data_IF_861735585674
#
_entry.id   IF_861735585674
#
_cell.length_a   1.000
_cell.length_b   1.000
_cell.length_c   1.000
_cell.angle_alpha   90.00
_cell.angle_beta   90.00
_cell.angle_gamma   90.00
#
_symmetry.space_group_name_H-M   'P 1'
#
loop_
_entity.id
_entity.type
_entity.pdbx_description
1 polymer ?
#
# COMPACT_ATOMS: atom_id res chain seq x y z
N UNK A 1 -10.32 -20.49 26.70
CA UNK A 1 -9.41 -19.71 26.99
C UNK A 1 -8.34 -18.98 25.48
N UNK A 2 -8.06 -19.70 25.03
CA UNK A 2 -7.56 -19.41 23.94
C UNK A 2 -8.19 -19.00 22.27
N UNK A 3 -9.32 -19.44 22.31
CA UNK A 3 -10.62 -18.99 21.41
C UNK A 3 -10.80 -17.48 21.44
N UNK A 4 -11.24 -16.96 22.89
CA UNK A 4 -12.11 -15.58 23.16
C UNK A 4 -10.98 -14.62 23.33
N UNK A 5 -9.61 -14.40 23.15
CA UNK A 5 -8.43 -13.56 22.79
C UNK A 5 -8.77 -13.10 21.18
N UNK A 6 -8.59 -13.64 20.25
CA UNK A 6 -8.85 -13.13 19.08
C UNK A 6 -9.94 -12.92 19.20
N UNK A 7 -11.13 -13.21 19.40
CA UNK A 7 -12.64 -12.78 19.36
C UNK A 7 -13.00 -11.56 19.96
N UNK A 8 -12.40 -11.46 21.41
CA UNK A 8 -12.06 -10.36 21.94
C UNK A 8 -11.26 -9.28 21.00
N UNK A 9 -10.31 -9.52 20.86
CA UNK A 9 -9.47 -8.35 19.92
C UNK A 9 -10.17 -8.09 18.89
N UNK A 10 -10.81 -8.48 18.27
CA UNK A 10 -11.65 -8.78 17.05
C UNK A 10 -13.01 -7.44 16.72
N UNK A 11 -13.37 -8.01 18.27
CA UNK A 11 -14.57 -6.89 18.87
C UNK A 11 -14.08 -5.69 19.26
N UNK A 12 -12.97 -5.36 19.93
CA UNK A 12 -12.26 -4.30 19.91
C UNK A 12 -11.80 -3.48 18.77
N UNK A 13 -11.34 -4.34 17.48
CA UNK A 13 -11.08 -3.63 16.67
C UNK A 13 -12.30 -3.27 15.51
N UNK A 14 -13.50 -3.37 16.13
CA UNK A 14 -14.40 -3.75 15.05
C UNK A 14 -15.25 -2.40 14.68
N UNK A 15 -14.72 -1.37 15.68
CA UNK A 15 -14.98 0.05 15.35
C UNK A 15 -14.05 0.45 14.20
N UNK A 16 -12.81 0.03 14.40
CA UNK A 16 -11.40 0.26 13.20
C UNK A 16 -11.62 -0.22 12.00
N UNK A 17 -12.53 -1.52 12.12
CA UNK A 17 -12.60 -2.27 10.84
C UNK A 17 -13.81 -1.86 10.17
N UNK A 18 -14.49 -1.17 10.99
CA UNK A 18 -16.32 -0.85 10.52
C UNK A 18 -15.49 0.35 9.64
N UNK A 19 -15.44 1.23 10.35
CA UNK A 19 -14.95 2.28 9.45
C UNK A 19 -13.48 2.44 8.38
N UNK A 20 -12.66 1.09 8.32
CA UNK A 20 -12.05 0.74 7.27
C UNK A 20 -12.98 0.19 5.98
N UNK A 21 -13.49 -0.47 6.27
CA UNK A 21 -14.49 -1.54 5.66
C UNK A 21 -15.57 -0.54 4.77
N UNK A 22 -15.98 0.61 5.76
CA UNK A 22 -17.15 1.60 5.05
C UNK A 22 -16.29 2.87 4.15
N UNK A 23 -15.23 2.36 3.62
CA UNK A 23 -14.01 2.56 2.24
C UNK A 23 -14.70 1.95 1.38
N UNK A 24 -15.54 2.88 0.14
CA UNK A 24 -16.32 2.41 -1.00
C UNK A 24 -15.09 1.69 -2.02
N UNK A 25 -14.03 1.47 -1.43
CA UNK A 25 -12.89 0.63 -2.43
C UNK A 25 -13.12 -1.22 -1.67
N UNK A 26 -12.71 -0.95 -0.47
CA UNK A 26 -12.57 -2.50 -0.16
C UNK A 26 -13.82 -2.76 -0.66
N UNK A 27 -15.38 -2.38 0.47
CA UNK A 27 -16.43 -2.87 -0.06
C UNK A 27 -17.11 -3.72 -1.15
N UNK A 28 -16.74 -2.73 -2.97
CA UNK A 28 -16.63 -3.10 -3.88
C UNK A 28 -15.62 -3.83 -4.14
N UNK A 29 -14.34 -4.09 -3.87
CA UNK A 29 -13.93 -5.15 -3.87
C UNK A 29 -13.48 -6.58 -3.29
N UNK A 30 -14.19 -6.43 -2.16
CA UNK A 30 -14.78 -7.83 -1.94
C UNK A 30 -16.13 -8.33 -2.55
N UNK A 31 -17.14 -7.08 -3.01
CA UNK A 31 -18.08 -7.78 -3.88
C UNK A 31 -17.92 -8.54 -5.15
N UNK A 32 -16.95 -7.85 -5.70
CA UNK A 32 -15.72 -8.34 -7.25
C UNK A 32 -15.15 -9.52 -6.70
N UNK A 33 -14.60 -9.75 -5.57
CA UNK A 33 -14.03 -11.12 -4.98
C UNK A 33 -14.86 -11.98 -4.89
N UNK A 34 -16.29 -11.91 -4.33
CA UNK A 34 -17.13 -13.00 -4.15
C UNK A 34 -18.14 -12.80 -5.04
N UNK A 35 -17.94 -12.37 -6.23
CA UNK A 35 -18.91 -12.37 -7.24
C UNK A 35 -19.26 -13.57 -7.66
N UNK A 36 -18.74 -14.10 -8.30
CA UNK A 36 -18.73 -15.65 -8.20
C UNK A 36 -19.34 -16.76 -7.64
N UNK A 37 -19.03 -16.98 -6.76
CA UNK A 37 -19.89 -18.01 -5.22
C UNK A 37 -20.75 -17.16 -5.31
N UNK A 38 -21.31 -15.68 -4.91
CA UNK A 38 -22.34 -15.42 -4.45
C UNK A 38 -23.82 -15.47 -6.01
N UNK A 39 -23.02 -15.68 -7.43
CA UNK A 39 -23.76 -16.25 -8.42
C UNK A 39 -24.25 -17.17 -8.74
N UNK A 40 -23.04 -18.03 -7.82
CA UNK A 40 -23.49 -19.53 -8.14
C UNK A 40 -24.66 -19.72 -6.56
N UNK A 41 -24.27 -19.30 -5.83
CA UNK A 41 -25.00 -19.55 -4.31
C UNK A 41 -26.49 -18.76 -4.24
N UNK A 42 -26.89 -18.07 -4.86
CA UNK A 42 -28.15 -17.15 -4.76
C UNK A 42 -29.14 -18.07 -5.82
N UNK A 43 -30.10 -18.44 -4.97
CA UNK A 43 -31.29 -18.97 -5.82
C UNK A 43 -31.55 -18.21 -6.98
N UNK A 44 -32.27 -16.82 -6.86
CA UNK A 44 -32.30 -16.42 -8.02
C UNK A 44 -31.94 -16.01 -9.32
N UNK A 45 -30.64 -15.76 -8.99
CA UNK A 45 -29.23 -15.63 -10.07
C UNK A 45 -28.75 -17.14 -10.37
N UNK A 46 -28.42 -18.35 -9.53
CA UNK A 46 -28.32 -19.34 -10.21
C UNK A 46 -28.79 -20.88 -11.19
N UNK A 47 -30.45 -20.05 -11.10
CA UNK A 47 -31.40 -21.60 -11.12
C UNK A 47 -31.54 -21.26 -13.31
N UNK A 48 -30.86 -20.15 -13.81
CA UNK A 48 -31.02 -20.04 -14.95
C UNK A 48 -29.53 -19.88 -15.58
N UNK A 49 -28.57 -20.40 -14.91
CA UNK A 49 -27.17 -20.52 -15.21
C UNK A 49 -27.37 -21.86 -16.17
N UNK A 50 -26.21 -21.85 -17.25
CA UNK A 50 -25.61 -23.33 -17.61
C UNK A 50 -25.14 -23.88 -17.33
N UNK A 51 -25.19 -25.17 -16.52
CA UNK A 51 -24.52 -26.22 -15.89
C UNK A 51 -24.06 -27.24 -16.69
N UNK A 52 -22.67 -27.40 -16.60
CA UNK A 52 -21.86 -28.94 -16.81
C UNK A 52 -22.46 -29.90 -16.21
N UNK A 53 -22.88 -29.96 -15.02
CA UNK A 53 -23.22 -31.11 -14.07
C UNK A 53 -24.31 -31.99 -14.56
N UNK A 54 -24.01 -33.22 -14.30
CA UNK A 54 -24.87 -33.94 -14.71
C UNK A 54 -26.01 -34.24 -14.09
N UNK A 55 -26.03 -33.84 -12.92
CA UNK A 55 -27.40 -33.98 -12.23
C UNK A 55 -28.55 -31.91 -12.19
N UNK A 56 -27.77 -31.56 -13.03
CA UNK A 56 -28.63 -30.19 -14.10
C UNK A 56 -28.65 -29.18 -12.58
N UNK A 57 -27.74 -28.81 -11.72
CA UNK A 57 -28.15 -28.66 -10.66
C UNK A 57 -26.94 -27.20 -10.62
N UNK A 58 -27.69 -26.11 -10.95
CA UNK A 58 -27.01 -24.96 -11.82
C UNK A 58 -26.15 -24.17 -10.63
N UNK A 59 -26.89 -24.39 -9.52
CA UNK A 59 -26.87 -23.49 -7.80
C UNK A 59 -25.55 -24.07 -7.02
N UNK A 60 -25.07 -25.59 -7.60
CA UNK A 60 -24.08 -25.82 -7.34
C UNK A 60 -22.82 -25.85 -7.92
N UNK A 61 -21.73 -26.07 -7.52
CA UNK A 61 -20.46 -25.53 -8.21
C UNK A 61 -19.69 -26.99 -8.99
N UNK A 62 -19.32 -26.65 -10.03
CA UNK A 62 -18.59 -27.90 -11.02
C UNK A 62 -17.40 -28.10 -9.98
N UNK A 63 -16.90 -29.55 -10.17
CA UNK A 63 -15.92 -30.11 -9.92
C UNK A 63 -14.52 -29.20 -9.93
N UNK A 64 -14.34 -28.53 -11.46
CA UNK A 64 -13.25 -28.04 -12.41
C UNK A 64 -13.37 -26.67 -11.59
N UNK A 65 -14.82 -26.12 -11.21
CA UNK A 65 -14.92 -24.62 -10.33
C UNK A 65 -13.72 -25.12 -9.00
N UNK A 66 -15.13 -26.14 -8.40
CA UNK A 66 -13.57 -26.53 -6.94
C UNK A 66 -12.21 -26.24 -7.03
N UNK A 67 -11.96 -27.31 -8.39
CA UNK A 67 -10.18 -27.31 -8.11
C UNK A 67 -9.97 -25.98 -8.59
N UNK A 68 -10.28 -24.83 -9.21
CA UNK A 68 -10.02 -23.45 -9.44
C UNK A 68 -9.72 -22.73 -8.39
N UNK A 69 -10.58 -22.99 -7.01
CA UNK A 69 -10.69 -22.17 -6.00
C UNK A 69 -9.55 -22.69 -5.31
N UNK A 70 -9.70 -24.17 -5.44
CA UNK A 70 -8.47 -24.95 -4.47
C UNK A 70 -7.13 -24.69 -4.87
N UNK A 71 -7.21 -24.01 -5.96
CA UNK A 71 -5.91 -23.74 -6.77
C UNK A 71 -5.60 -22.11 -6.46
N UNK A 72 -6.75 -21.51 -6.63
CA UNK A 72 -6.65 -20.11 -5.94
C UNK A 72 -5.99 -19.79 -4.59
N UNK A 73 -6.43 -20.38 -3.25
CA UNK A 73 -6.71 -20.74 -2.26
C UNK A 73 -5.36 -20.93 -1.57
N UNK A 74 -4.28 -22.07 -2.31
CA UNK A 74 -3.12 -22.29 -2.19
C UNK A 74 -2.38 -21.20 -2.61
N UNK A 75 -2.61 -20.28 -4.41
CA UNK A 75 -1.70 -19.27 -4.56
C UNK A 75 -1.57 -17.73 -3.62
N UNK A 76 -2.85 -17.92 -2.88
CA UNK A 76 -3.31 -16.95 -1.93
C UNK A 76 -2.35 -17.08 -0.84
N UNK A 77 -2.61 -18.56 -0.23
CA UNK A 77 -1.78 -18.81 0.81
C UNK A 77 -0.39 -18.71 0.56
N UNK A 78 0.02 -18.83 -0.51
CA UNK A 78 1.68 -18.68 -0.78
C UNK A 78 2.34 -17.45 -1.30
N UNK A 79 1.48 -16.41 -1.41
CA UNK A 79 1.66 -15.04 -2.14
C UNK A 79 1.34 -14.02 -0.33
N UNK A 80 0.49 -14.76 0.03
CA UNK A 80 0.65 -14.23 1.46
C UNK A 80 1.42 -14.71 2.54
N UNK A 81 2.58 -15.45 2.55
CA UNK A 81 3.23 -15.96 3.05
C UNK A 81 3.89 -14.79 3.58
N UNK A 82 4.60 -13.90 2.32
CA UNK A 82 5.34 -12.69 2.69
C UNK A 82 4.44 -11.59 2.78
N UNK A 83 3.45 -11.39 3.26
CA UNK A 83 2.82 -10.36 3.69
C UNK A 83 2.71 -9.45 5.17
N UNK A 84 3.36 -8.34 5.59
CA UNK A 84 3.95 -8.10 6.88
C UNK A 84 2.52 -7.24 7.18
N UNK A 85 1.78 -6.46 6.27
CA UNK A 85 1.00 -5.89 6.49
C UNK A 85 -0.57 -6.40 6.16
N UNK A 86 -1.49 -6.23 6.33
CA UNK A 86 -3.01 -5.78 6.76
C UNK A 86 -3.59 -5.70 5.41
N UNK A 87 -2.70 -4.73 4.79
CA UNK A 87 -3.55 -3.97 3.90
C UNK A 87 -2.65 -4.98 2.28
N UNK A 88 -1.34 -4.88 2.76
CA UNK A 88 -0.79 -6.24 1.13
C UNK A 88 -1.76 -7.49 1.56
N UNK A 89 -2.09 -7.89 2.67
CA UNK A 89 -2.21 -9.40 2.41
C UNK A 89 -3.82 -9.53 1.60
N UNK A 90 -4.79 -8.32 1.96
CA UNK A 90 -6.33 -8.01 1.81
C UNK A 90 -6.02 -8.06 0.06
N UNK A 91 -4.96 -6.61 -0.61
CA UNK A 91 -4.78 -6.55 -1.96
C UNK A 91 -4.59 -7.63 -3.06
N UNK A 92 -3.54 -8.80 -2.33
CA UNK A 92 -3.27 -9.84 -2.92
C UNK A 92 -4.60 -10.67 -3.09
N UNK A 93 -5.48 -11.03 -2.00
CA UNK A 93 -6.75 -11.69 -1.98
C UNK A 93 -7.33 -11.12 -2.97
N UNK A 94 -7.46 -9.73 -2.86
CA UNK A 94 -9.01 -9.08 -4.13
C UNK A 94 -8.60 -9.17 -5.46
N UNK A 95 -7.03 -8.94 -5.33
CA UNK A 95 -6.16 -9.22 -6.79
C UNK A 95 -6.36 -10.90 -7.48
N UNK A 96 -5.70 -11.29 -6.57
CA UNK A 96 -6.30 -13.20 -7.09
C UNK A 96 -7.57 -13.50 -7.36
N UNK A 97 -7.83 -13.31 -6.06
CA UNK A 97 -9.72 -13.65 -6.77
C UNK A 97 -10.85 -13.13 -7.33
N UNK A 98 -10.24 -11.53 -8.15
CA UNK A 98 -11.02 -11.10 -9.26
C UNK A 98 -10.27 -11.99 -10.40
N UNK A 99 -9.20 -12.04 -10.70
CA UNK A 99 -8.48 -13.06 -11.48
C UNK A 99 -9.22 -14.29 -11.67
N UNK A 100 -9.77 -15.11 -10.74
CA UNK A 100 -10.14 -16.27 -10.35
C UNK A 100 -11.43 -16.72 -11.09
N UNK A 101 -12.28 -15.54 -10.55
CA UNK A 101 -13.25 -14.84 -10.89
C UNK A 101 -13.80 -14.56 -12.23
N UNK A 102 -12.69 -13.95 -12.85
CA UNK A 102 -13.25 -13.64 -14.36
C UNK A 102 -12.37 -15.20 -15.19
N UNK A 103 -11.58 -16.04 -14.61
CA UNK A 103 -11.51 -17.49 -15.24
C UNK A 103 -13.10 -17.89 -15.28
N UNK A 104 -13.52 -18.43 -13.55
CA UNK A 104 -14.67 -18.70 -13.82
C UNK A 104 -16.16 -18.33 -14.48
N UNK A 105 -16.20 -16.79 -14.74
CA UNK A 105 -17.21 -16.51 -15.48
C UNK A 105 -17.00 -16.47 -16.72
N UNK A 106 -15.98 -16.70 -17.54
CA UNK A 106 -15.76 -17.06 -18.58
C UNK A 106 -15.64 -18.34 -18.98
N UNK A 107 -15.52 -19.58 -18.13
CA UNK A 107 -15.68 -21.05 -18.48
C UNK A 107 -16.95 -20.99 -18.09
N UNK A 108 -17.70 -19.84 -17.32
CA UNK A 108 -19.21 -20.33 -17.30
C UNK A 108 -19.93 -19.73 -18.79
N UNK A 109 -19.90 -18.60 -18.85
CA UNK A 109 -20.31 -17.74 -20.78
C UNK A 109 -19.01 -16.69 -20.55
N UNK A 110 -19.08 -16.91 -21.82
CA UNK A 110 -18.27 -15.75 -22.28
C UNK A 110 -18.50 -14.76 -22.29
N UNK A 111 -20.12 -14.44 -22.26
CA UNK A 111 -20.76 -13.29 -21.87
C UNK A 111 -20.55 -12.11 -21.13
N UNK A 112 -20.53 -13.30 -19.64
CA UNK A 112 -21.03 -13.52 -18.07
C UNK A 112 -19.48 -12.71 -18.16
N UNK A 113 -18.28 -13.84 -18.20
CA UNK A 113 -16.74 -13.21 -18.58
C UNK A 113 -16.59 -11.77 -18.85
N UNK A 114 -17.07 -11.26 -20.24
CA UNK A 114 -16.76 -10.19 -20.87
C UNK A 114 -17.16 -8.93 -19.39
N UNK A 115 -18.78 -9.56 -19.71
CA UNK A 115 -19.42 -8.26 -18.04
C UNK A 115 -18.40 -8.15 -16.68
N UNK A 116 -18.29 -8.91 -16.79
CA UNK A 116 -17.25 -9.29 -14.92
C UNK A 116 -16.09 -8.04 -15.37
N UNK A 117 -14.99 -8.88 -16.58
CA UNK A 117 -13.97 -7.83 -16.80
C UNK A 117 -14.11 -6.54 -17.45
N UNK A 118 -15.14 -5.87 -17.79
CA UNK A 118 -15.51 -4.56 -17.93
C UNK A 118 -16.08 -3.69 -16.65
N UNK A 119 -16.42 -4.79 -15.83
CA UNK A 119 -16.93 -4.39 -14.12
C UNK A 119 -15.82 -4.33 -13.39
N UNK A 120 -14.43 -4.87 -13.73
CA UNK A 120 -13.25 -5.06 -13.29
C UNK A 120 -12.42 -3.46 -13.57
N UNK A 121 -12.80 -3.29 -14.91
CA UNK A 121 -12.52 -2.27 -15.21
C UNK A 121 -13.01 -1.07 -14.54
N UNK A 122 -13.97 -0.97 -14.98
CA UNK A 122 -14.63 0.14 -14.26
C UNK A 122 -14.13 0.73 -12.99
N UNK A 123 -13.86 -0.25 -12.31
CA UNK A 123 -13.66 -0.40 -10.82
C UNK A 123 -12.25 0.12 -10.51
N UNK A 124 -11.25 -0.33 -11.78
CA UNK A 124 -10.11 0.06 -11.50
C UNK A 124 -9.65 1.48 -12.14
N UNK A 125 -10.89 2.07 -12.43
CA UNK A 125 -10.68 3.58 -12.96
C UNK A 125 -11.36 4.26 -12.08
N UNK A 126 -12.64 4.01 -11.37
CA UNK A 126 -13.31 4.88 -10.50
C UNK A 126 -13.09 4.72 -8.90
N UNK A 127 -12.43 3.68 -8.58
CA UNK A 127 -12.30 3.27 -6.92
C UNK A 127 -10.00 2.85 -7.32
N UNK A 128 -9.90 4.05 -6.45
CA UNK A 128 -8.15 4.06 -6.15
C UNK A 128 -8.33 3.29 -4.82
N UNK A 129 -7.01 2.44 -4.71
CA UNK A 129 -6.84 2.14 -3.01
C UNK A 129 -6.95 3.44 -2.26
N UNK A 130 -7.19 3.70 -1.50
CA UNK A 130 -6.85 4.79 -0.52
C UNK A 130 -5.69 5.07 0.40
N UNK A 131 -5.09 6.35 0.23
CA UNK A 131 -4.16 6.46 0.90
C UNK A 131 -3.94 5.71 2.59
N UNK A 132 -3.11 5.61 2.82
CA UNK A 132 -2.45 5.66 4.22
C UNK A 132 -3.04 7.44 5.28
N UNK A 133 -3.51 7.45 5.94
CA UNK A 133 -3.92 8.72 6.77
C UNK A 133 -4.29 9.06 7.97
N UNK A 134 -3.20 7.91 8.53
CA UNK A 134 -2.84 8.02 10.14
C UNK A 134 -2.33 9.08 10.60
N UNK A 135 -2.04 8.93 11.77
CA UNK A 135 -0.94 10.15 12.99
C UNK A 135 0.50 9.81 11.92
N UNK A 136 1.13 10.95 11.53
CA UNK A 136 2.61 10.88 11.18
C UNK A 136 2.99 12.06 11.57
N UNK A 137 4.93 11.85 11.75
CA UNK A 137 5.46 13.24 11.87
C UNK A 137 6.00 12.75 10.77
N UNK A 138 5.63 13.35 9.55
CA UNK A 138 6.80 13.31 8.04
C UNK A 138 6.74 14.89 7.55
N UNK A 139 7.87 14.81 6.76
CA UNK A 139 7.96 16.20 6.16
C UNK A 139 8.09 15.56 4.63
N UNK A 140 6.92 16.32 4.11
CA UNK A 140 7.19 16.10 2.90
C UNK A 140 7.55 17.26 1.70
N UNK A 141 8.89 16.60 1.13
CA UNK A 141 9.38 17.21 0.05
C UNK A 141 9.18 17.06 -1.00
N UNK A 142 9.24 18.81 -2.24
CA UNK A 142 8.74 18.97 -3.35
C UNK A 142 10.39 18.75 -4.09
N UNK A 143 10.40 19.01 -5.70
CA UNK A 143 11.15 18.83 -6.33
C UNK A 143 12.70 19.59 -6.51
N UNK A 144 12.16 21.09 -5.68
CA UNK A 144 13.27 22.30 -5.35
C UNK A 144 13.94 22.31 -4.19
N UNK A 145 12.62 21.41 -3.21
CA UNK A 145 13.28 21.59 -1.85
C UNK A 145 13.45 20.58 -1.01
N UNK A 146 14.07 19.59 -1.36
CA UNK A 146 14.69 18.38 -1.18
C UNK A 146 15.78 18.25 -0.86
N UNK A 147 16.47 19.04 -1.37
CA UNK A 147 17.90 19.36 -1.77
C UNK A 147 18.47 20.82 -0.48
N UNK A 148 17.70 21.72 -0.70
CA UNK A 148 18.11 22.92 0.30
C UNK A 148 17.57 22.33 1.89
N UNK A 149 16.67 21.30 2.10
CA UNK A 149 15.96 21.39 3.48
C UNK A 149 16.60 20.38 3.87
N UNK A 150 17.54 19.31 3.61
CA UNK A 150 18.64 18.32 3.56
C UNK A 150 19.72 18.83 4.28
N UNK A 151 20.37 19.71 3.16
CA UNK A 151 21.59 21.25 3.76
C UNK A 151 21.28 22.14 4.89
N UNK A 152 20.11 21.97 5.07
CA UNK A 152 19.79 23.53 5.86
C UNK A 152 20.42 23.47 6.99
N UNK A 153 20.22 21.72 7.61
CA UNK A 153 21.05 21.98 9.36
C UNK A 153 22.06 20.71 8.95
N UNK A 154 22.93 20.63 8.77
CA UNK A 154 23.93 19.30 8.46
C UNK A 154 24.11 18.33 9.76
N UNK A 155 23.67 19.00 10.90
CA UNK A 155 23.69 18.11 12.14
C UNK A 155 22.42 17.28 12.06
N UNK A 156 21.17 17.60 11.52
CA UNK A 156 19.95 16.56 12.02
C UNK A 156 20.33 15.58 10.82
N UNK A 157 19.44 14.38 10.93
CA UNK A 157 20.12 13.44 9.68
C UNK A 157 18.52 13.25 9.63
N UNK A 158 18.45 12.72 8.62
CA UNK A 158 17.25 12.72 7.71
C UNK A 158 17.23 10.99 6.82
N UNK A 159 16.13 10.03 7.41
CA UNK A 159 15.35 9.41 6.77
C UNK A 159 14.43 9.86 5.87
N UNK A 160 14.52 9.62 4.76
CA UNK A 160 13.76 10.00 3.49
C UNK A 160 13.39 8.59 2.74
N UNK A 161 12.29 8.68 2.78
CA UNK A 161 11.19 7.87 1.86
C UNK A 161 11.04 8.01 -0.12
N UNK A 162 11.44 7.75 -0.64
CA UNK A 162 11.26 7.83 -1.85
C UNK A 162 10.11 6.86 -2.30
N UNK A 163 9.08 7.69 -3.10
CA UNK A 163 7.82 6.77 -3.49
C UNK A 163 7.04 6.90 -4.60
N UNK A 164 6.45 6.37 -4.89
CA UNK A 164 5.01 6.35 -5.83
C UNK A 164 4.07 6.47 -5.56
N UNK A 165 2.94 6.78 -5.61
CA UNK A 165 1.57 6.67 -5.31
C UNK A 165 0.58 5.29 -5.80
N UNK A 166 1.52 4.96 -7.29
CA UNK A 166 1.01 4.09 -8.04
C UNK A 166 1.26 2.70 -7.66
N UNK A 167 2.48 2.97 -6.75
CA UNK A 167 3.03 1.85 -5.94
C UNK A 167 2.56 0.96 -4.82
N UNK A 168 2.06 -0.34 -5.27
CA UNK A 168 1.15 -1.23 -4.28
C UNK A 168 2.21 -1.40 -2.86
N UNK A 169 3.37 -1.74 -3.16
CA UNK A 169 4.96 -1.99 -1.98
C UNK A 169 5.02 -0.53 -1.19
N UNK A 170 4.88 0.53 -1.96
CA UNK A 170 4.87 1.75 -0.77
C UNK A 170 3.55 2.17 -0.47
N UNK A 171 2.33 1.77 -0.67
CA UNK A 171 1.21 1.93 0.18
C UNK A 171 1.24 0.53 1.02
N UNK A 172 1.51 -0.69 1.12
CA UNK A 172 1.53 -0.98 2.13
C UNK A 172 3.12 -0.94 3.12
N UNK A 173 3.83 -0.14 2.81
CA UNK A 173 5.23 0.39 3.80
C UNK A 173 4.77 1.42 4.33
N UNK A 174 3.94 2.16 4.00
CA UNK A 174 3.48 3.74 4.24
C UNK A 174 2.72 4.00 6.06
N UNK A 175 1.73 3.01 6.71
CA UNK A 175 1.76 2.67 7.88
C UNK A 175 2.99 2.29 8.87
N UNK A 176 4.14 1.47 8.21
CA UNK A 176 5.52 1.04 8.82
C UNK A 176 6.25 2.66 9.29
N UNK A 177 6.37 3.45 7.92
CA UNK A 177 7.06 4.07 8.53
C UNK A 177 6.64 5.70 8.95
N UNK A 178 4.49 5.97 9.09
CA UNK A 178 4.59 6.35 9.77
C UNK A 178 4.91 6.02 11.24
N UNK A 179 4.24 4.83 11.84
CA UNK A 179 4.76 4.64 13.15
C UNK A 179 6.60 4.72 13.64
N UNK A 180 7.15 4.81 12.88
CA UNK A 180 8.89 4.98 12.64
C UNK A 180 8.87 6.52 12.98
N UNK A 181 8.28 7.40 12.47
CA UNK A 181 8.04 8.58 12.36
C UNK A 181 7.85 9.45 13.54
N UNK A 182 6.91 8.53 14.48
CA UNK A 182 6.76 9.02 15.37
C UNK A 182 7.06 8.38 16.61
N UNK A 183 7.52 7.70 16.55
CA UNK A 183 8.76 6.95 17.59
C UNK A 183 9.82 7.49 17.48
N UNK A 184 10.46 7.31 16.43
CA UNK A 184 11.93 7.86 16.05
C UNK A 184 12.18 9.90 16.08
N UNK A 185 11.20 9.94 15.53
CA UNK A 185 11.35 11.76 15.39
C UNK A 185 11.78 12.80 16.52
N UNK A 186 12.86 12.89 16.38
CA UNK A 186 13.91 13.95 17.35
C UNK A 186 14.29 14.87 16.45
N UNK A 187 15.00 16.23 17.62
CA UNK A 187 15.53 17.60 16.95
C UNK A 187 17.13 17.01 16.02
N UNK A 188 17.49 15.80 16.31
CA UNK A 188 18.54 15.41 15.14
C UNK A 188 18.46 14.26 14.31
N UNK A 189 16.95 14.00 14.80
CA UNK A 189 16.65 12.82 13.46
C UNK A 189 15.25 12.91 12.95
N UNK A 190 14.90 13.64 11.33
CA UNK A 190 13.25 13.68 11.30
C UNK A 190 13.28 12.43 9.64
N UNK A 191 12.09 12.61 9.17
CA UNK A 191 11.77 11.71 8.30
C UNK A 191 11.47 12.55 7.48
N UNK A 192 11.22 12.11 6.20
CA UNK A 192 10.81 12.90 4.76
C UNK A 192 10.59 12.23 4.16
N UNK A 193 9.62 12.31 3.18
CA UNK A 193 8.57 11.78 1.85
C UNK A 193 8.98 12.50 0.85
N UNK A 194 8.82 11.66 -0.50
CA UNK A 194 8.96 12.29 -1.84
C UNK A 194 8.46 11.70 -2.79
N UNK A 195 7.64 12.09 -3.50
CA UNK A 195 7.08 11.07 -4.67
C UNK A 195 7.69 11.62 -5.83
N UNK A 196 8.27 10.85 -6.18
CA UNK A 196 9.45 10.46 -7.11
C UNK A 196 8.23 10.12 -8.39
N UNK A 197 7.05 9.82 -8.64
CA UNK A 197 5.94 9.11 -9.45
C UNK A 197 5.69 10.63 -10.20
N UNK A 198 5.85 11.69 -9.16
CA UNK A 198 5.55 13.18 -9.88
C UNK A 198 6.40 13.87 -10.26
N UNK A 199 7.42 13.91 -9.37
CA UNK A 199 8.51 14.28 -9.74
C UNK A 199 9.73 13.52 -10.24
N UNK A 200 9.94 12.98 -11.12
CA UNK A 200 10.78 12.78 -12.03
C UNK A 200 12.09 12.98 -11.92
N UNK A 201 12.28 14.68 -11.94
CA UNK A 201 13.73 14.98 -11.65
C UNK A 201 14.23 14.84 -10.48
N UNK A 202 13.62 14.22 -9.37
CA UNK A 202 14.05 13.84 -8.55
C UNK A 202 14.39 12.93 -8.33
N UNK A 203 13.81 11.51 -9.15
CA UNK A 203 13.99 10.55 -9.33
C UNK A 203 15.47 10.09 -10.55
N UNK A 204 15.30 11.02 -10.53
CA UNK A 204 16.81 11.30 -11.95
C UNK A 204 17.86 11.29 -10.81
N UNK A 205 17.90 12.80 -10.33
CA UNK A 205 19.06 12.87 -9.36
C UNK A 205 19.36 12.05 -8.35
N UNK A 206 18.60 11.57 -7.53
CA UNK A 206 18.84 10.69 -6.45
C UNK A 206 19.22 8.76 -7.49
N UNK A 207 18.55 8.61 -8.67
CA UNK A 207 18.95 7.57 -9.24
C UNK A 207 18.13 6.19 -8.82
N UNK A 208 16.81 6.84 -8.20
CA UNK A 208 15.81 6.04 -7.70
C UNK A 208 15.05 5.82 -8.93
N UNK A 209 15.24 4.16 -9.38
CA UNK A 209 14.04 4.10 -10.59
C UNK A 209 12.97 4.09 -10.74
N UNK A 210 11.46 4.43 -10.92
CA UNK A 210 10.45 4.25 -11.00
C UNK A 210 9.84 3.16 -12.01
N UNK A 211 10.25 2.56 -12.75
CA UNK A 211 10.47 1.46 -13.34
C UNK A 211 9.57 0.52 -12.08
N UNK A 212 8.27 -0.37 -12.65
CA UNK A 212 7.96 -1.64 -11.55
C UNK A 212 8.90 -2.40 -11.64
N UNK A 213 9.56 -3.11 -13.47
CA UNK A 213 10.60 -3.84 -12.90
C UNK A 213 12.17 -3.78 -12.23
N UNK A 214 11.96 -2.84 -12.01
CA UNK A 214 13.36 -2.39 -11.53
C UNK A 214 13.76 -2.57 -9.83
N UNK A 215 12.10 -2.85 -9.01
CA UNK A 215 11.76 -2.94 -7.93
C UNK A 215 12.67 -2.19 -6.76
N UNK A 216 13.05 -0.89 -7.17
CA UNK A 216 13.49 -0.04 -6.58
C UNK A 216 12.41 1.05 -5.55
N UNK A 217 11.33 0.97 -5.92
CA UNK A 217 10.15 1.59 -4.99
C UNK A 217 9.60 0.42 -3.86
N UNK A 218 9.18 0.92 -2.63
CA UNK A 218 10.10 2.13 -2.04
C UNK A 218 11.82 2.37 -1.85
N UNK A 219 12.35 3.29 -1.69
CA UNK A 219 13.25 3.63 -1.28
C UNK A 219 13.89 4.63 -0.48
N UNK A 220 14.31 3.81 0.87
CA UNK A 220 15.27 4.53 1.87
C UNK A 220 15.99 4.91 1.95
N UNK A 221 16.50 6.57 1.85
CA UNK A 221 18.33 6.82 1.97
C UNK A 221 18.30 7.46 3.11
N UNK A 222 19.10 7.57 4.03
CA UNK A 222 19.52 8.35 5.10
C UNK A 222 20.88 9.27 4.69
N UNK A 223 20.01 9.96 4.64
CA UNK A 223 21.33 11.29 4.57
C UNK A 223 22.10 12.09 6.04
N UNK A 224 23.43 12.17 6.39
CA UNK A 224 23.69 12.67 7.14
C UNK A 224 24.92 13.78 6.73
N UNK A 225 25.06 14.87 7.46
CA UNK A 225 25.72 15.72 7.04
C UNK A 225 25.52 16.30 5.58
N UNK A 226 24.18 16.32 4.95
CA UNK A 226 23.89 16.60 3.49
C UNK A 226 24.36 15.37 2.87
N UNK A 227 24.77 14.06 3.19
CA UNK A 227 25.38 13.41 2.09
C UNK A 227 24.44 12.03 2.31
N UNK A 228 24.84 11.45 1.56
CA UNK A 228 23.44 9.88 1.72
C UNK A 228 24.51 8.86 2.20
N UNK A 229 24.56 8.44 3.13
CA UNK A 229 25.48 7.55 3.76
C UNK A 229 24.71 5.71 3.63
N UNK A 230 23.61 5.76 3.52
CA UNK A 230 23.00 4.20 3.31
C UNK A 230 21.76 4.48 2.67
N UNK A 231 21.66 3.48 1.47
CA UNK A 231 20.48 3.54 0.90
C UNK A 231 19.73 2.07 0.91
N UNK A 232 18.51 1.57 0.94
CA UNK A 232 17.56 0.59 1.10
C UNK A 232 16.39 0.74 0.18
N UNK A 233 16.72 -0.60 -0.57
CA UNK A 233 17.17 -1.78 -1.04
C UNK A 233 18.55 -1.30 -1.46
N UNK A 234 19.26 -2.03 -1.75
CA UNK A 234 20.80 -1.87 -2.25
C UNK A 234 20.73 -2.20 -3.72
N UNK A 235 21.19 -1.41 -4.63
CA UNK A 235 21.22 -1.23 -6.01
C UNK A 235 22.36 -2.22 -6.84
N UNK A 236 22.28 -3.21 -7.45
CA UNK A 236 23.06 -3.66 -8.65
C UNK A 236 23.95 -2.75 -9.49
N UNK A 237 24.79 -3.24 -9.83
CA UNK A 237 25.74 -2.44 -10.80
C UNK A 237 24.49 -2.90 -12.42
N UNK A 238 23.92 -3.40 -12.22
CA UNK A 238 22.95 -3.35 -13.93
C UNK A 238 21.54 -2.35 -13.04
N UNK A 239 21.40 -1.89 -12.27
CA UNK A 239 20.47 -0.62 -11.61
C UNK A 239 19.08 -1.43 -10.98
N UNK A 240 19.03 -3.08 -10.75
CA UNK A 240 18.11 -3.55 -10.22
C UNK A 240 18.63 -3.72 -8.72
N UNK A 241 17.23 -3.92 -8.47
CA UNK A 241 17.26 -3.58 -6.51
C UNK A 241 17.49 -4.92 -6.43
N UNK A 242 18.45 -5.67 -4.98
CA UNK A 242 18.73 -6.50 -4.12
C UNK A 242 16.89 -6.62 -3.56
N UNK A 243 16.59 -7.71 -3.41
CA UNK A 243 15.30 -8.23 -2.93
C UNK A 243 15.73 -7.74 -1.27
N UNK A 244 14.90 -6.68 -0.57
CA UNK A 244 15.43 -6.44 0.86
C UNK A 244 13.09 -6.52 1.13
N UNK A 245 13.41 -6.74 2.69
CA UNK A 245 12.18 -6.45 3.15
C UNK A 245 11.77 -5.76 4.06
N UNK A 246 10.76 -4.40 3.62
CA UNK A 246 10.30 -3.59 4.23
C UNK A 246 9.92 -3.70 5.85
N UNK A 247 10.30 -4.61 6.69
CA UNK A 247 9.49 -4.42 7.91
C UNK A 247 9.90 -3.18 8.87
N UNK A 248 9.62 -2.93 10.05
CA UNK A 248 9.53 -2.07 10.91
C UNK A 248 11.09 -2.72 11.84
N UNK A 249 11.31 -3.96 11.96
CA UNK A 249 12.57 -4.04 12.52
C UNK A 249 13.84 -4.26 11.90
N UNK A 250 13.48 -4.60 10.15
CA UNK A 250 14.86 -4.42 9.02
C UNK A 250 15.27 -3.04 8.97
N UNK A 251 14.00 -1.96 9.42
CA UNK A 251 14.02 -0.71 8.81
C UNK A 251 15.42 -0.41 10.21
N UNK A 252 14.95 -0.35 11.69
CA UNK A 252 15.16 -0.12 12.77
C UNK A 252 16.53 -0.28 12.57
N UNK A 253 16.82 -2.23 12.30
CA UNK A 253 18.43 -2.91 12.36
C UNK A 253 19.11 -2.27 11.40
N UNK A 254 18.97 -1.75 10.31
CA UNK A 254 19.70 -1.54 9.33
C UNK A 254 20.30 -0.40 9.22
N UNK A 255 19.31 0.49 9.61
CA UNK A 255 19.45 1.82 9.51
C UNK A 255 19.92 2.43 11.16
N UNK A 256 20.22 1.57 12.14
CA UNK A 256 20.20 1.58 13.26
C UNK A 256 19.79 2.87 14.10
N UNK A 257 18.18 2.86 13.59
CA UNK A 257 17.55 3.86 14.88
C UNK A 257 17.34 4.35 16.00
N UNK A 258 17.59 3.36 16.70
CA UNK A 258 17.67 2.82 18.21
C UNK A 258 19.11 4.13 18.55
N UNK A 259 20.65 4.06 17.91
CA UNK A 259 21.39 4.39 18.47
C UNK A 259 21.41 6.02 17.59
N UNK A 260 20.86 6.30 16.45
CA UNK A 260 20.73 7.78 16.67
C UNK A 260 19.78 8.52 17.00
N UNK A 261 18.93 8.09 17.74
CA UNK A 261 18.21 8.71 18.08
C UNK A 261 18.47 9.18 19.44
N UNK A 262 18.85 7.72 20.57
CA UNK A 262 19.90 7.81 21.50
C UNK A 262 20.79 9.15 21.56
N UNK A 263 20.93 9.39 20.20
CA UNK A 263 22.60 10.15 19.89
C UNK A 263 21.90 11.88 19.72
N UNK A 264 20.61 11.99 18.98
CA UNK A 264 19.82 12.71 18.43
C UNK A 264 19.75 13.66 20.21
N UNK A 265 18.84 13.18 21.31
CA UNK A 265 18.37 13.19 22.66
C UNK A 265 19.60 14.24 23.02
N UNK A 266 20.88 13.66 22.96
CA UNK A 266 22.17 14.06 23.42
C UNK A 266 22.65 15.51 22.61
N UNK A 267 21.82 16.13 21.69
CA UNK A 267 22.07 17.44 21.37
C UNK A 267 21.37 18.44 22.35
N UNK A 268 21.94 19.79 22.51
CA UNK A 268 20.99 20.71 23.35
C UNK A 268 20.44 20.85 22.31
N UNK A 269 18.78 21.01 22.72
CA UNK A 269 17.67 21.72 22.44
C UNK A 269 18.38 23.73 22.54
N UNK A 270 18.48 23.68 20.76
CA UNK A 270 18.41 25.08 20.49
C UNK A 270 17.01 25.91 20.58
N UNK A 271 16.67 26.52 20.90
CA UNK A 271 15.32 27.16 21.19
C UNK A 271 14.73 26.96 19.62
N UNK A 272 13.91 26.16 19.65
CA UNK A 272 12.72 26.13 18.49
C UNK A 272 11.88 27.32 18.92
N UNK A 273 12.12 28.45 17.98
CA UNK A 273 10.65 28.90 17.76
C UNK A 273 9.26 27.97 17.77
N UNK A 274 8.77 28.06 18.34
CA UNK A 274 7.42 27.09 17.80
C UNK A 274 6.45 27.19 17.14
N UNK A 275 6.76 27.27 15.25
CA UNK A 275 5.72 26.73 14.79
C UNK A 275 5.21 25.33 14.82
N UNK A 276 3.83 25.15 15.96
CA UNK A 276 3.54 24.17 15.73
C UNK A 276 2.70 23.20 14.51
N UNK A 277 3.83 22.58 14.11
CA UNK A 277 3.90 21.48 13.10
C UNK A 277 2.44 20.62 13.51
N UNK A 278 1.45 20.80 13.63
CA UNK A 278 0.32 19.78 14.38
C UNK A 278 0.63 18.71 13.70
N UNK A 279 0.07 16.93 14.28
CA UNK A 279 0.08 16.08 12.94
C UNK A 279 -0.92 16.57 12.00
N UNK A 280 -0.33 16.65 10.27
CA UNK A 280 -0.89 16.82 9.78
C UNK A 280 -2.00 15.46 9.02
N UNK A 281 -3.26 15.56 9.64
CA UNK A 281 -4.45 14.92 8.86
C UNK A 281 -4.94 15.38 7.76
N UNK A 282 -4.41 15.16 6.45
CA UNK A 282 -4.80 15.45 4.80
C UNK A 282 -6.10 15.26 5.30
N UNK A 283 -6.59 16.57 4.87
CA UNK A 283 -7.79 16.91 4.44
C UNK A 283 -8.05 16.58 2.64
N UNK A 284 -9.26 16.54 2.29
CA UNK A 284 -9.43 16.28 0.59
C UNK A 284 -9.00 17.64 -0.06
N UNK A 285 -8.56 16.96 -0.92
CA UNK A 285 -8.40 18.17 -2.33
C UNK A 285 -8.77 17.13 -3.52
N UNK A 286 -10.62 17.68 -3.39
CA UNK A 286 -10.61 17.89 -4.85
C UNK A 286 -10.60 18.44 -5.80
N UNK A 287 -10.37 18.04 -7.33
CA UNK A 287 -9.87 19.22 -8.41
C UNK A 287 -11.34 19.50 -8.83
N UNK A 288 -12.08 20.80 -8.57
CA UNK A 288 -12.63 21.60 -9.59
C UNK A 288 -12.45 23.27 -8.98
N UNK A 289 -12.55 24.08 -10.23
CA UNK A 289 -12.31 25.53 -10.44
C UNK A 289 -10.86 26.03 -10.75
N UNK A 290 -10.29 26.27 -11.16
CA UNK A 290 -10.62 27.22 -12.27
C UNK A 290 -9.81 27.67 -13.20
N UNK A 291 -10.46 27.50 -14.59
CA UNK A 291 -9.51 28.77 -15.83
C UNK A 291 -10.43 28.93 -17.20
N UNK A 292 -11.62 29.95 -16.67
CA UNK A 292 -12.53 30.45 -18.01
C UNK A 292 -11.66 31.82 -17.54
N UNK A 293 -10.78 32.30 -18.63
CA UNK A 293 -10.94 33.52 -19.34
C UNK A 293 -9.41 33.17 -20.54
N UNK A 294 -9.81 33.18 -21.56
CA UNK A 294 -9.25 34.03 -22.91
C UNK A 294 -9.50 32.94 -24.60
N UNK A 295 -11.24 34.14 -24.38
CA UNK A 295 -11.22 34.78 -25.79
C UNK A 295 -12.52 35.08 -26.03
#
# INVERSE_FOLDING_TARGET
>A
MAVLAPLLALLYSAPRLTRWLARPYYLFSALLSLAFPLVRKAPPLCLGLPTQREDGNSCDFDWREVEILMFLSAIVMMKNRRSITIEQHMGNIFMFSKVANAILFFRLDIRMGLLYLTLCLVFLMTCTPPLYMGPEYIKYFNDKTIDEEIDKDRRVTWLVEFFANWSSECQSFAPVFADLSLKYNSAGLKFGKVDIGRYSDVSTRYRVSTSPLAKQLPSLILFQGGKEVLRRPQVDKKGRAVSWSFSEENVIREFNLNEMYQKSKKLPKQREIVEEEEPVAQADENPSDESKKDK
#
